data_IF_087393872063
#
_entry.id   IF_087393872063
#
_cell.length_a   1.000
_cell.length_b   1.000
_cell.length_c   1.000
_cell.angle_alpha   90.00
_cell.angle_beta   90.00
_cell.angle_gamma   90.00
#
_symmetry.space_group_name_H-M   'P 1'
#
loop_
_entity.id
_entity.type
_entity.pdbx_description
1 polymer ?
#
# COMPACT_ATOMS: atom_id res chain seq x y z
N UNK A 1 -43.47 -21.86 21.68
CA UNK A 1 -42.52 -22.84 21.21
C UNK A 1 -42.00 -20.85 20.89
N UNK A 2 -40.45 -20.73 20.95
CA UNK A 2 -39.31 -20.29 19.77
C UNK A 2 -40.14 -19.32 18.71
N UNK A 3 -39.36 -18.26 19.02
CA UNK A 3 -38.05 -18.22 19.18
C UNK A 3 -37.13 -16.61 19.30
N UNK A 4 -35.87 -16.75 19.31
CA UNK A 4 -35.48 -14.80 19.93
C UNK A 4 -34.74 -14.54 18.43
N UNK A 5 -34.78 -13.13 18.15
CA UNK A 5 -33.71 -12.56 16.93
C UNK A 5 -33.67 -11.02 17.05
N UNK A 6 -32.67 -10.36 17.91
CA UNK A 6 -31.95 -9.36 17.59
C UNK A 6 -31.63 -9.24 17.11
N UNK A 7 -31.34 -7.25 16.33
CA UNK A 7 -30.28 -7.00 15.59
C UNK A 7 -30.57 -5.56 15.57
N UNK A 8 -29.22 -5.18 15.65
CA UNK A 8 -28.65 -3.52 16.27
C UNK A 8 -28.80 -2.39 15.28
N UNK A 9 -29.39 -1.33 15.67
CA UNK A 9 -29.06 0.34 14.98
C UNK A 9 -27.34 0.67 15.05
N UNK A 10 -27.14 0.93 14.26
CA UNK A 10 -26.06 2.26 13.99
C UNK A 10 -25.27 2.53 12.63
N UNK A 11 -25.68 3.46 11.78
CA UNK A 11 -24.60 3.60 10.34
C UNK A 11 -24.08 5.25 10.64
N UNK A 12 -23.33 5.20 11.93
CA UNK A 12 -22.65 6.78 11.88
C UNK A 12 -21.50 7.52 10.68
N UNK A 13 -21.74 8.34 10.08
CA UNK A 13 -20.98 8.60 9.17
C UNK A 13 -19.83 9.81 9.80
N UNK A 14 -18.86 9.60 9.10
CA UNK A 14 -17.44 10.10 9.21
C UNK A 14 -16.27 10.58 8.04
N UNK A 15 -16.05 11.79 7.90
CA UNK A 15 -15.10 12.41 7.16
C UNK A 15 -15.02 13.59 6.74
N UNK A 16 -14.39 14.21 7.37
CA UNK A 16 -13.57 15.43 7.58
C UNK A 16 -12.71 15.19 8.06
N UNK A 17 -10.71 16.04 7.08
CA UNK A 17 -9.91 16.21 7.33
C UNK A 17 -9.04 15.21 7.51
N UNK A 18 -7.84 15.22 6.60
CA UNK A 18 -6.91 15.89 7.43
C UNK A 18 -5.57 15.74 6.23
N UNK A 19 -5.19 17.05 5.70
CA UNK A 19 -4.16 17.14 5.35
C UNK A 19 -3.46 17.70 6.47
N UNK A 20 -1.83 17.62 6.50
CA UNK A 20 -0.72 17.63 5.35
C UNK A 20 0.43 16.56 5.75
N UNK A 21 1.82 16.43 4.68
CA UNK A 21 1.74 16.91 3.89
C UNK A 21 3.45 16.79 2.79
N UNK A 22 3.80 15.70 2.03
CA UNK A 22 4.47 15.15 1.92
C UNK A 22 5.30 15.27 0.18
N UNK A 23 6.38 15.99 0.13
CA UNK A 23 6.39 16.07 -1.19
C UNK A 23 6.99 15.39 -1.88
N UNK A 24 6.31 15.47 -3.41
CA UNK A 24 6.54 14.07 -4.47
C UNK A 24 7.88 13.69 -4.46
N UNK A 25 9.01 14.64 -4.95
CA UNK A 25 10.23 14.29 -4.86
C UNK A 25 10.94 12.92 -4.06
N UNK A 26 10.31 13.11 -2.99
CA UNK A 26 10.84 11.83 -1.98
C UNK A 26 11.11 10.36 -1.86
N UNK A 27 9.95 10.16 -2.89
CA UNK A 27 9.76 8.79 -3.09
C UNK A 27 9.73 8.26 -4.31
N UNK A 28 10.77 8.71 -4.93
CA UNK A 28 11.70 8.10 -6.22
C UNK A 28 13.45 7.23 -5.73
N UNK A 29 13.93 7.46 -4.78
CA UNK A 29 15.02 7.22 -4.59
C UNK A 29 14.84 5.79 -4.08
N UNK A 30 13.62 4.71 -3.72
CA UNK A 30 14.09 3.56 -2.83
C UNK A 30 14.30 2.42 -3.88
N UNK A 31 14.66 2.56 -5.46
CA UNK A 31 14.73 2.02 -6.36
C UNK A 31 15.48 1.13 -7.63
N UNK A 32 16.69 0.36 -6.59
CA UNK A 32 17.30 -0.44 -7.52
C UNK A 32 17.92 -1.41 -6.45
N UNK A 33 18.09 -2.91 -7.03
CA UNK A 33 17.95 -4.08 -6.57
C UNK A 33 18.99 -4.65 -5.45
N UNK A 34 18.31 -5.79 -4.67
CA UNK A 34 19.45 -6.87 -3.80
C UNK A 34 19.61 -7.75 -4.89
N UNK A 35 20.83 -7.94 -4.50
CA UNK A 35 21.72 -8.95 -5.09
C UNK A 35 22.47 -9.97 -4.11
N UNK A 36 22.94 -11.42 -3.96
CA UNK A 36 23.66 -11.79 -3.77
C UNK A 36 23.76 -12.59 -2.59
N UNK A 37 23.34 -14.32 -1.88
CA UNK A 37 23.78 -14.58 -1.11
C UNK A 37 24.89 -15.14 -0.99
N UNK A 38 25.92 -15.21 0.06
CA UNK A 38 27.32 -16.42 0.47
C UNK A 38 26.82 -17.20 1.72
N UNK A 39 27.07 -17.71 1.66
CA UNK A 39 27.09 -18.81 2.58
C UNK A 39 28.52 -19.36 3.15
N UNK A 40 28.94 -18.73 4.27
CA UNK A 40 30.35 -19.54 4.74
C UNK A 40 30.26 -20.56 6.07
N UNK A 41 30.47 -21.60 5.84
CA UNK A 41 30.38 -22.92 7.26
C UNK A 41 32.13 -22.65 6.98
N UNK A 42 32.33 -22.63 8.80
CA UNK A 42 33.49 -22.50 9.00
C UNK A 42 33.59 -23.61 10.23
N UNK A 43 33.75 -24.82 10.01
CA UNK A 43 34.18 -25.96 11.01
C UNK A 43 35.82 -25.78 11.70
N UNK A 44 36.01 -26.03 13.01
CA UNK A 44 36.93 -25.63 13.85
C UNK A 44 37.46 -27.37 14.08
N UNK A 45 38.36 -27.43 13.95
CA UNK A 45 39.05 -29.18 14.52
C UNK A 45 39.06 -28.98 16.22
N UNK A 46 39.04 -30.52 16.80
CA UNK A 46 39.41 -30.59 18.26
C UNK A 46 40.83 -31.58 18.03
N UNK A 47 41.31 -30.89 19.53
CA UNK A 47 42.52 -32.06 19.57
C UNK A 47 42.46 -32.38 20.96
N UNK A 48 42.26 -33.01 21.83
CA UNK A 48 43.30 -34.41 22.64
C UNK A 48 43.56 -33.15 23.76
N UNK A 49 43.46 -34.73 24.94
CA UNK A 49 43.64 -34.25 25.97
C UNK A 49 44.47 -35.97 26.40
N UNK A 50 45.63 -35.94 27.24
CA UNK A 50 46.62 -36.88 27.09
C UNK A 50 46.43 -38.08 28.51
N UNK A 51 46.70 -39.41 28.39
CA UNK A 51 46.33 -39.96 29.59
C UNK A 51 47.93 -39.99 30.11
N UNK A 52 48.20 -40.04 31.40
CA UNK A 52 49.48 -39.71 32.30
C UNK A 52 49.12 -40.06 33.58
N UNK A 53 49.53 -41.24 34.02
CA UNK A 53 49.89 -41.82 35.33
C UNK A 53 51.11 -41.63 36.27
N UNK A 54 51.11 -41.36 37.28
CA UNK A 54 52.23 -41.78 37.82
C UNK A 54 51.73 -42.25 39.49
N UNK A 55 52.61 -42.78 39.96
CA UNK A 55 52.12 -43.30 41.73
C UNK A 55 52.67 -42.24 42.74
N UNK A 56 52.37 -42.85 43.65
CA UNK A 56 52.98 -43.05 45.20
C UNK A 56 52.96 -43.91 45.99
N UNK A 57 54.06 -44.82 46.47
CA UNK A 57 53.99 -45.11 48.01
C UNK A 57 54.46 -44.19 48.80
N UNK A 58 54.41 -45.22 50.05
CA UNK A 58 55.24 -46.19 50.63
C UNK A 58 54.75 -47.52 51.84
N UNK A 59 54.99 -48.28 52.11
CA UNK A 59 56.10 -48.65 52.34
C UNK A 59 56.27 -48.71 54.15
N UNK A 60 56.11 -50.00 55.15
CA UNK A 60 57.37 -50.81 55.05
C UNK A 60 56.83 -52.41 55.23
N UNK A 61 56.88 -53.29 55.56
CA UNK A 61 58.50 -53.38 56.33
C UNK A 61 59.16 -55.45 56.27
N UNK A 62 59.63 -55.84 57.00
CA UNK A 62 60.79 -56.60 56.69
C UNK A 62 60.06 -58.55 57.28
N UNK A 63 60.89 -59.73 56.41
CA UNK A 63 60.78 -60.37 56.76
C UNK A 63 60.73 -61.70 58.10
N UNK A 64 60.21 -62.95 57.87
CA UNK A 64 60.91 -63.95 58.64
C UNK A 64 60.51 -65.43 58.06
N UNK A 65 61.09 -66.39 58.29
CA UNK A 65 60.66 -67.49 58.15
C UNK A 65 61.43 -68.46 59.21
N UNK A 66 60.84 -69.52 59.15
CA UNK A 66 60.00 -70.86 58.48
C UNK A 66 58.86 -71.45 59.89
N UNK A 67 58.26 -72.08 59.35
CA UNK A 67 57.57 -72.37 60.14
C UNK A 67 56.75 -74.06 59.89
N UNK A 68 57.57 -75.59 60.00
CA UNK A 68 57.29 -76.09 60.07
C UNK A 68 55.85 -77.12 60.82
N UNK A 69 55.42 -77.90 59.78
CA UNK A 69 54.26 -79.03 60.92
C UNK A 69 52.72 -78.54 59.95
N UNK A 70 52.90 -79.81 59.20
CA UNK A 70 51.52 -80.06 58.56
C UNK A 70 50.04 -79.78 59.16
N UNK A 71 48.82 -79.45 58.70
CA UNK A 71 47.80 -79.75 59.51
C UNK A 71 46.51 -78.79 58.33
N UNK A 72 46.48 -78.68 57.39
CA UNK A 72 45.19 -78.15 56.52
C UNK A 72 44.12 -79.21 55.42
N UNK A 73 43.57 -79.66 55.52
CA UNK A 73 42.50 -80.13 54.54
C UNK A 73 42.38 -79.42 53.41
N UNK A 74 42.85 -79.24 52.19
CA UNK A 74 42.71 -79.38 50.98
C UNK A 74 41.19 -78.72 50.35
N UNK A 75 40.33 -79.92 50.80
CA UNK A 75 38.97 -79.36 50.05
C UNK A 75 38.24 -78.62 50.74
N UNK A 76 38.53 -77.87 51.67
CA UNK A 76 37.86 -76.29 52.25
C UNK A 76 38.73 -75.14 51.67
N UNK A 77 39.53 -75.47 50.83
CA UNK A 77 40.35 -74.57 50.11
C UNK A 77 39.79 -74.44 48.62
N UNK A 78 39.37 -75.84 48.22
CA UNK A 78 38.73 -75.76 47.22
C UNK A 78 37.22 -75.12 46.60
N UNK A 79 36.33 -75.46 48.26
CA UNK A 79 34.96 -74.78 47.83
C UNK A 79 34.88 -73.37 47.91
N UNK A 80 35.79 -72.73 49.03
CA UNK A 80 36.37 -71.37 48.96
C UNK A 80 36.67 -70.67 48.07
N UNK A 81 37.66 -71.38 47.16
CA UNK A 81 38.26 -70.61 46.07
C UNK A 81 36.64 -70.67 44.57
N UNK A 82 36.28 -71.92 44.16
CA UNK A 82 34.52 -72.23 43.52
C UNK A 82 34.14 -70.69 43.89
N UNK A 83 33.61 -70.57 45.40
CA UNK A 83 32.65 -69.59 46.17
C UNK A 83 33.50 -68.76 45.31
N UNK A 84 34.90 -68.09 45.65
CA UNK A 84 35.32 -66.66 45.09
C UNK A 84 35.34 -66.53 43.75
N UNK A 85 35.54 -67.39 43.16
CA UNK A 85 35.56 -67.63 41.58
C UNK A 85 33.57 -67.27 41.10
N UNK A 86 32.80 -67.62 41.48
CA UNK A 86 31.01 -67.60 41.28
C UNK A 86 31.15 -66.20 41.91
N UNK A 87 31.66 -65.59 43.24
CA UNK A 87 31.06 -64.19 44.01
C UNK A 87 32.05 -63.23 42.29
N UNK A 88 32.93 -63.64 41.87
CA UNK A 88 33.79 -62.41 41.07
C UNK A 88 32.88 -62.52 39.80
N UNK A 89 32.48 -63.83 39.22
CA UNK A 89 31.67 -63.87 38.21
C UNK A 89 30.35 -62.67 38.08
N UNK A 90 29.54 -62.74 39.64
CA UNK A 90 28.76 -62.39 40.12
C UNK A 90 29.18 -60.80 40.02
N UNK A 91 29.97 -60.44 40.69
CA UNK A 91 30.60 -58.99 41.05
C UNK A 91 30.53 -58.54 38.82
N UNK A 92 31.15 -59.28 38.47
CA UNK A 92 31.75 -58.97 36.99
C UNK A 92 30.13 -58.30 36.18
N UNK A 93 29.20 -59.48 36.49
CA UNK A 93 27.94 -59.38 35.62
C UNK A 93 27.08 -58.24 36.65
N UNK A 94 27.20 -58.19 37.75
CA UNK A 94 26.73 -56.49 38.17
C UNK A 94 27.27 -55.15 38.00
N UNK A 95 28.62 -55.54 37.70
CA UNK A 95 29.18 -54.02 37.15
C UNK A 95 28.69 -53.79 35.28
N UNK A 96 28.80 -55.09 34.89
CA UNK A 96 28.33 -54.91 33.57
C UNK A 96 26.67 -54.39 33.29
N UNK A 97 25.90 -54.81 34.26
CA UNK A 97 24.19 -54.43 34.73
C UNK A 97 24.56 -52.73 35.12
N UNK A 98 25.35 -52.52 36.14
CA UNK A 98 25.39 -51.40 36.12
C UNK A 98 26.23 -50.04 35.22
N UNK A 99 26.71 -50.46 34.63
CA UNK A 99 27.32 -49.91 33.40
C UNK A 99 26.03 -49.74 32.04
N UNK A 100 25.53 -50.41 32.42
CA UNK A 100 24.38 -50.71 31.20
C UNK A 100 23.03 -49.70 31.73
N UNK A 101 22.82 -49.78 33.12
CA UNK A 101 21.92 -48.65 33.86
C UNK A 101 22.51 -47.02 33.61
N UNK A 102 24.12 -47.20 33.92
CA UNK A 102 24.45 -45.87 33.72
C UNK A 102 24.52 -45.20 31.91
N UNK A 103 24.85 -46.07 31.45
CA UNK A 103 24.34 -45.79 30.17
C UNK A 103 22.73 -45.44 29.59
N UNK A 104 21.55 -45.92 30.22
CA UNK A 104 20.49 -46.07 30.14
C UNK A 104 19.57 -44.60 30.47
N UNK A 105 20.34 -44.11 31.72
CA UNK A 105 20.40 -43.01 32.45
C UNK A 105 21.08 -41.82 31.69
N UNK A 106 22.25 -41.92 31.35
CA UNK A 106 22.84 -41.38 30.44
C UNK A 106 21.67 -40.61 29.06
N UNK A 107 21.64 -41.85 28.67
CA UNK A 107 20.68 -41.48 27.48
C UNK A 107 19.22 -41.35 27.57
N UNK A 108 19.11 -41.35 28.79
CA UNK A 108 17.45 -40.63 29.48
C UNK A 108 17.40 -39.59 29.59
N UNK A 109 18.90 -39.01 30.49
CA UNK A 109 19.28 -37.74 30.85
C UNK A 109 19.03 -36.50 29.43
N UNK A 110 19.91 -37.48 29.08
CA UNK A 110 20.10 -36.59 26.97
C UNK A 110 18.62 -36.40 26.35
N UNK A 111 18.35 -37.59 26.37
CA UNK A 111 16.84 -37.51 25.84
C UNK A 111 15.44 -36.48 26.35
N UNK A 112 15.78 -36.32 27.89
CA UNK A 112 15.04 -35.18 28.61
C UNK A 112 15.09 -33.67 28.15
N UNK A 113 16.56 -33.51 28.24
CA UNK A 113 17.10 -32.49 28.43
C UNK A 113 17.04 -31.77 26.91
N UNK A 114 16.43 -33.00 25.95
CA UNK A 114 16.22 -32.04 24.28
C UNK A 114 15.27 -32.12 24.37
N UNK A 115 13.96 -32.52 24.63
CA UNK A 115 12.75 -32.55 24.89
C UNK A 115 12.01 -31.22 24.96
N UNK A 116 12.45 -30.34 26.41
CA UNK A 116 12.01 -29.05 26.72
C UNK A 116 12.57 -28.16 26.40
N UNK A 117 12.41 -27.65 25.41
CA UNK A 117 12.27 -25.99 25.10
C UNK A 117 11.24 -25.73 26.40
N UNK A 118 11.75 -24.89 27.46
CA UNK A 118 10.95 -24.60 28.71
C UNK A 118 9.39 -23.66 27.54
N UNK A 119 8.44 -24.05 28.19
CA UNK A 119 7.27 -23.62 28.06
C UNK A 119 7.40 -22.05 27.78
N UNK A 120 8.34 -21.49 28.60
CA UNK A 120 8.58 -19.93 28.66
C UNK A 120 8.80 -19.42 27.47
N UNK A 121 9.81 -20.15 27.14
CA UNK A 121 11.29 -19.89 25.62
C UNK A 121 9.72 -19.98 24.64
N UNK A 122 9.09 -21.01 24.75
CA UNK A 122 8.05 -21.04 23.06
C UNK A 122 7.04 -20.18 23.16
N UNK A 123 6.91 -19.76 24.80
CA UNK A 123 5.39 -18.65 24.46
C UNK A 123 6.37 -16.96 24.16
N UNK A 124 7.70 -17.02 24.04
CA UNK A 124 8.64 -15.77 24.44
C UNK A 124 8.78 -16.08 22.42
N UNK A 125 9.33 -16.92 22.06
CA UNK A 125 9.55 -17.28 20.59
C UNK A 125 8.11 -16.82 19.79
N UNK A 126 6.86 -17.31 20.27
CA UNK A 126 5.50 -17.26 19.68
C UNK A 126 5.82 -15.33 19.93
N UNK A 127 5.45 -14.97 20.97
CA UNK A 127 5.08 -13.46 21.00
C UNK A 127 6.07 -12.82 20.11
N UNK A 128 7.08 -12.96 20.10
CA UNK A 128 8.03 -12.22 19.17
C UNK A 128 7.99 -12.18 17.55
N UNK A 129 7.21 -13.45 17.18
CA UNK A 129 6.69 -13.52 15.94
C UNK A 129 5.69 -12.94 15.68
N UNK A 130 4.46 -12.87 16.77
CA UNK A 130 3.60 -12.33 16.82
C UNK A 130 3.63 -10.71 16.72
N UNK A 131 4.40 -10.31 17.50
CA UNK A 131 4.72 -8.79 17.49
C UNK A 131 5.62 -8.58 15.67
N UNK A 132 5.77 -9.17 14.82
CA UNK A 132 6.78 -9.36 13.99
C UNK A 132 5.45 -9.32 12.70
N UNK A 133 4.83 -10.29 13.22
CA UNK A 133 3.75 -10.43 12.18
C UNK A 133 2.60 -9.12 12.57
N UNK A 134 2.42 -8.56 13.46
CA UNK A 134 1.43 -7.34 13.92
C UNK A 134 2.17 -5.74 12.97
N UNK A 135 3.27 -5.78 13.27
CA UNK A 135 4.25 -5.05 12.35
C UNK A 135 3.97 -4.80 10.93
N UNK A 136 4.10 -6.68 10.18
CA UNK A 136 4.26 -6.54 8.31
C UNK A 136 2.95 -6.72 8.22
N UNK A 137 1.37 -6.52 9.25
CA UNK A 137 0.26 -6.14 9.37
C UNK A 137 -0.37 -4.86 8.99
N UNK A 138 0.39 -3.88 9.90
CA UNK A 138 0.44 -2.43 10.01
C UNK A 138 1.37 -1.98 8.46
N UNK A 139 2.36 -2.09 8.15
CA UNK A 139 3.07 -1.91 7.33
C UNK A 139 2.08 -2.23 5.73
N UNK A 140 1.92 -3.50 5.59
CA UNK A 140 0.65 -3.36 4.51
C UNK A 140 -0.27 -3.07 4.65
N UNK A 141 -1.58 -2.90 5.79
CA UNK A 141 -2.17 -1.76 5.28
C UNK A 141 -2.11 -0.70 5.17
N UNK A 142 -1.03 0.36 5.56
CA UNK A 142 -0.08 1.56 5.13
C UNK A 142 -0.19 1.65 3.98
N UNK A 143 0.71 0.19 3.00
CA UNK A 143 0.77 0.29 2.17
C UNK A 143 -0.52 0.15 0.88
N UNK A 144 -1.30 -0.26 1.15
CA UNK A 144 -2.97 -0.35 0.45
C UNK A 144 -3.45 0.65 0.54
N UNK A 145 -3.25 1.15 1.50
CA UNK A 145 -4.24 3.29 1.93
C UNK A 145 -3.23 3.67 0.37
N UNK A 146 -2.30 3.69 0.38
CA UNK A 146 -1.27 4.31 -0.40
C UNK A 146 -1.56 4.04 -1.94
N UNK A 147 -1.93 2.24 -2.11
CA UNK A 147 -2.51 1.99 -3.31
C UNK A 147 -3.60 2.29 -3.52
N UNK A 148 -4.71 2.37 -2.87
CA UNK A 148 -5.86 2.62 -3.17
C UNK A 148 -6.28 4.26 -3.62
N UNK A 149 -5.20 5.16 -3.21
CA UNK A 149 -5.07 6.71 -3.52
C UNK A 149 -4.50 6.55 -5.16
N UNK A 150 -3.73 5.64 -5.14
CA UNK A 150 -3.21 5.98 -6.64
C UNK A 150 -3.80 5.41 -7.44
N UNK A 151 -4.62 4.22 -6.84
CA UNK A 151 -5.90 3.52 -7.74
C UNK A 151 -7.03 4.82 -7.95
N UNK A 152 -7.49 5.38 -7.38
CA UNK A 152 -8.72 6.77 -7.41
C UNK A 152 -7.90 7.50 -8.02
N UNK A 153 -6.62 7.87 -8.09
CA UNK A 153 -5.77 9.12 -9.33
C UNK A 153 -5.31 8.48 -10.27
N UNK A 154 -5.55 7.41 -10.80
CA UNK A 154 -5.64 6.27 -12.20
C UNK A 154 -6.86 6.46 -12.81
N UNK A 155 -7.85 5.91 -11.87
CA UNK A 155 -9.10 6.04 -12.36
C UNK A 155 -9.67 7.70 -12.74
N UNK A 156 -9.59 8.32 -12.05
CA UNK A 156 -9.66 9.87 -12.32
C UNK A 156 -8.71 10.25 -13.56
N UNK A 157 -7.87 9.80 -13.67
CA UNK A 157 -6.69 10.06 -15.04
C UNK A 157 -7.70 9.30 -16.28
N UNK A 158 -7.92 8.25 -15.96
CA UNK A 158 -8.52 7.44 -17.34
C UNK A 158 -10.10 8.02 -17.48
N UNK A 159 -10.92 8.70 -16.88
CA UNK A 159 -11.72 9.16 -16.54
C UNK A 159 -11.57 10.38 -17.56
N UNK A 160 -10.79 11.46 -17.25
CA UNK A 160 -10.22 12.53 -17.74
C UNK A 160 -10.02 12.12 -19.32
N UNK A 161 -8.86 11.31 -19.67
CA UNK A 161 -8.86 10.89 -21.43
C UNK A 161 -10.11 10.47 -21.90
N UNK A 162 -10.89 9.72 -21.53
CA UNK A 162 -12.22 9.13 -21.95
C UNK A 162 -13.05 10.42 -22.82
N UNK A 163 -13.05 11.60 -21.80
CA UNK A 163 -13.49 13.04 -22.37
C UNK A 163 -12.47 13.77 -22.99
N UNK A 164 -11.20 13.86 -23.27
CA UNK A 164 -10.76 14.78 -24.02
C UNK A 164 -10.86 14.54 -25.64
N UNK A 165 -11.13 15.64 -26.29
CA UNK A 165 -11.00 15.88 -27.57
C UNK A 165 -9.74 16.39 -28.40
N UNK A 166 -9.11 16.07 -29.58
CA UNK A 166 -8.18 16.90 -30.31
C UNK A 166 -8.70 17.12 -31.88
N UNK A 167 -9.93 17.09 -32.00
CA UNK A 167 -10.01 17.95 -33.10
C UNK A 167 -10.89 19.05 -32.95
N UNK A 168 -10.54 20.05 -31.81
CA UNK A 168 -10.97 21.46 -31.57
C UNK A 168 -12.81 21.43 -31.49
N UNK A 169 -13.71 19.98 -31.26
CA UNK A 169 -14.75 19.77 -31.07
C UNK A 169 -15.08 19.70 -29.83
N UNK A 170 -15.91 19.80 -28.89
CA UNK A 170 -15.65 19.16 -27.52
C UNK A 170 -16.90 19.70 -27.25
N UNK A 171 -18.04 18.52 -26.57
CA UNK A 171 -18.77 17.81 -25.98
C UNK A 171 -19.28 17.55 -24.70
N UNK A 172 -19.52 18.82 -23.50
CA UNK A 172 -19.76 18.89 -21.92
C UNK A 172 -20.80 18.18 -21.72
N UNK A 173 -20.87 17.03 -20.86
CA UNK A 173 -22.00 16.96 -20.80
C UNK A 173 -22.02 16.90 -19.05
N UNK A 174 -22.91 17.82 -18.10
CA UNK A 174 -22.53 18.38 -16.80
C UNK A 174 -23.74 17.91 -16.14
N UNK A 175 -23.42 16.95 -15.51
CA UNK A 175 -24.59 16.25 -14.30
C UNK A 175 -24.69 17.19 -13.12
N UNK A 176 -25.44 16.54 -12.22
CA UNK A 176 -26.72 16.91 -11.13
C UNK A 176 -26.38 18.68 -11.11
N UNK A 177 -27.23 18.91 -12.07
CA UNK A 177 -27.53 20.45 -12.45
C UNK A 177 -28.21 21.23 -11.56
N UNK A 178 -29.05 20.71 -10.80
CA UNK A 178 -29.89 21.23 -9.90
C UNK A 178 -28.72 21.27 -8.09
N UNK A 179 -28.11 20.40 -7.80
CA UNK A 179 -27.10 20.05 -6.91
C UNK A 179 -26.02 21.03 -7.03
N UNK A 180 -25.66 21.11 -8.47
CA UNK A 180 -24.61 22.54 -8.65
C UNK A 180 -25.09 23.69 -9.06
N UNK A 181 -26.28 24.11 -9.14
CA UNK A 181 -27.13 25.02 -9.39
C UNK A 181 -27.34 26.05 -7.92
N UNK A 182 -27.44 25.17 -6.83
CA UNK A 182 -27.72 25.30 -5.19
C UNK A 182 -26.55 26.02 -4.75
N UNK A 183 -25.15 24.82 -5.11
CA UNK A 183 -23.73 25.41 -4.55
C UNK A 183 -23.25 26.67 -5.41
N UNK A 184 -23.68 26.77 -6.45
CA UNK A 184 -23.23 28.13 -7.10
C UNK A 184 -24.55 29.44 -6.06
N UNK A 185 -25.28 29.39 -6.24
CA UNK A 185 -26.35 30.55 -5.74
C UNK A 185 -26.11 30.29 -4.09
N UNK A 186 -25.69 29.18 -3.36
CA UNK A 186 -24.96 29.59 -1.90
C UNK A 186 -23.67 30.27 -2.20
N UNK A 187 -22.67 30.01 -2.79
CA UNK A 187 -21.44 30.60 -3.06
C UNK A 187 -20.72 29.23 -2.96
N UNK A 188 -21.18 28.16 -2.31
CA UNK A 188 -19.72 27.08 -1.85
C UNK A 188 -19.19 27.11 -3.04
N UNK A 189 -19.71 26.17 -4.06
CA UNK A 189 -19.01 26.52 -5.49
C UNK A 189 -19.93 27.34 -6.89
N UNK A 190 -19.16 28.54 -7.06
CA UNK A 190 -20.09 29.88 -7.64
C UNK A 190 -19.56 28.92 -9.43
N UNK A 191 -18.68 28.14 -9.81
CA UNK A 191 -17.79 27.84 -11.55
C UNK A 191 -17.70 26.34 -11.24
N UNK A 192 -17.78 25.65 -12.62
CA UNK A 192 -17.74 24.51 -12.61
C UNK A 192 -16.66 24.34 -13.38
N UNK A 193 -15.23 23.93 -13.82
CA UNK A 193 -14.35 23.30 -14.83
C UNK A 193 -14.53 22.27 -15.96
N UNK A 194 -14.79 22.19 -16.87
CA UNK A 194 -14.95 21.00 -17.95
C UNK A 194 -13.64 20.15 -17.62
N UNK A 195 -13.84 19.04 -17.95
CA UNK A 195 -11.82 18.30 -18.96
C UNK A 195 -11.16 19.49 -19.89
N UNK A 196 -10.03 19.26 -20.10
CA UNK A 196 -9.30 19.21 -20.81
C UNK A 196 -9.70 18.81 -22.43
N UNK A 197 -9.86 19.74 -23.15
CA UNK A 197 -9.67 19.05 -24.64
C UNK A 197 -8.43 20.15 -25.20
N UNK A 198 -8.48 19.56 -26.72
CA UNK A 198 -7.17 20.22 -27.69
C UNK A 198 -7.94 20.41 -29.16
N UNK A 199 -7.00 21.38 -29.72
CA UNK A 199 -7.66 21.57 -30.76
C UNK A 199 -6.76 21.02 -32.12
N UNK A 200 -5.66 19.90 -31.92
CA UNK A 200 -5.28 19.18 -32.64
C UNK A 200 -4.50 18.19 -31.79
N UNK A 201 -3.77 17.05 -32.32
CA UNK A 201 -3.55 16.39 -31.50
C UNK A 201 -2.02 16.85 -30.78
N UNK A 202 -1.61 17.91 -31.39
CA UNK A 202 -0.21 18.58 -30.76
C UNK A 202 -0.82 20.35 -30.43
N UNK A 203 -2.10 20.72 -30.37
CA UNK A 203 -2.42 21.92 -30.49
C UNK A 203 -2.53 22.54 -29.29
N UNK A 204 -3.05 23.93 -28.96
CA UNK A 204 -3.95 24.31 -27.84
C UNK A 204 -4.58 23.48 -27.03
N UNK A 205 -4.18 23.28 -25.60
CA UNK A 205 -4.79 22.91 -24.43
C UNK A 205 -5.61 23.95 -24.23
N UNK A 206 -7.04 23.31 -23.52
CA UNK A 206 -8.04 24.56 -23.40
C UNK A 206 -9.54 23.77 -22.40
N UNK A 207 -9.71 24.59 -21.72
CA UNK A 207 -11.00 24.30 -20.90
C UNK A 207 -12.19 24.98 -21.31
N UNK A 208 -13.29 24.47 -20.33
CA UNK A 208 -14.15 25.30 -20.27
C UNK A 208 -14.27 25.76 -18.92
N UNK A 209 -14.88 27.24 -18.42
CA UNK A 209 -15.45 27.35 -16.94
C UNK A 209 -17.32 27.88 -17.17
N UNK A 210 -17.77 27.25 -16.36
CA UNK A 210 -19.08 27.42 -16.29
C UNK A 210 -20.21 28.66 -14.97
N UNK A 211 -20.40 29.07 -15.10
CA UNK A 211 -21.32 29.49 -14.09
C UNK A 211 -22.58 29.31 -13.97
N UNK A 212 -23.67 28.46 -12.99
CA UNK A 212 -24.85 28.32 -13.50
C UNK A 212 -25.95 29.27 -12.77
N UNK A 213 -25.33 30.06 -11.71
CA UNK A 213 -26.01 31.07 -11.17
C UNK A 213 -25.19 32.97 -12.07
N UNK A 214 -24.46 32.56 -12.70
CA UNK A 214 -23.89 33.72 -14.06
C UNK A 214 -22.42 34.13 -13.08
N UNK A 215 -22.17 34.98 -13.51
CA UNK A 215 -20.99 36.11 -12.83
C UNK A 215 -20.70 37.02 -14.09
N UNK A 216 -20.19 38.09 -13.89
CA UNK A 216 -19.96 39.74 -13.81
C UNK A 216 -21.30 40.34 -14.21
N UNK A 217 -20.85 40.75 -15.14
CA UNK A 217 -22.70 41.22 -15.74
C UNK A 217 -23.98 40.35 -15.74
N UNK A 218 -23.83 39.30 -15.85
CA UNK A 218 -25.22 38.03 -16.03
C UNK A 218 -25.07 37.32 -14.54
N UNK A 219 -24.24 38.00 -13.61
CA UNK A 219 -24.63 37.00 -12.73
C UNK A 219 -25.83 37.61 -11.94
N UNK A 220 -26.55 36.13 -11.48
CA UNK A 220 -28.27 36.12 -11.19
C UNK A 220 -28.96 35.78 -12.17
N UNK A 221 -28.93 36.31 -13.22
CA UNK A 221 -29.59 36.32 -14.35
C UNK A 221 -29.51 35.41 -15.05
N UNK A 222 -28.39 34.92 -15.97
CA UNK A 222 -27.69 34.52 -16.75
C UNK A 222 -26.92 33.14 -16.64
N UNK A 223 -27.23 32.55 -17.28
CA UNK A 223 -25.66 31.27 -17.38
C UNK A 223 -24.40 32.04 -18.03
N UNK A 224 -23.00 31.62 -17.73
CA UNK A 224 -22.08 32.45 -18.30
C UNK A 224 -20.86 31.33 -18.36
N UNK A 225 -20.34 31.54 -19.48
CA UNK A 225 -19.72 30.44 -20.18
C UNK A 225 -18.68 30.41 -20.60
N UNK A 226 -17.23 30.52 -20.23
CA UNK A 226 -16.06 31.20 -20.40
C UNK A 226 -14.89 30.22 -21.36
N UNK A 227 -13.98 30.55 -22.18
CA UNK A 227 -12.48 29.47 -22.41
C UNK A 227 -11.91 29.84 -21.65
N UNK A 228 -11.48 29.00 -20.94
CA UNK A 228 -10.30 28.52 -20.61
C UNK A 228 -8.60 28.34 -21.56
N UNK A 229 -7.88 28.91 -21.61
CA UNK A 229 -6.18 28.53 -22.53
C UNK A 229 -5.22 27.76 -20.87
N UNK A 230 -5.20 26.76 -21.35
CA UNK A 230 -3.95 26.03 -20.13
C UNK A 230 -3.01 25.88 -20.76
N UNK A 231 -1.54 25.87 -19.90
CA UNK A 231 -0.12 25.54 -20.42
C UNK A 231 -0.71 24.13 -21.00
N UNK A 232 0.04 24.09 -22.42
CA UNK A 232 0.40 22.90 -23.27
C UNK A 232 1.64 22.78 -23.65
N UNK A 233 1.74 21.38 -23.99
CA UNK A 233 3.03 20.72 -23.85
C UNK A 233 3.55 21.16 -25.27
N UNK A 234 3.12 21.51 -26.19
CA UNK A 234 3.61 22.12 -27.15
C UNK A 234 3.22 23.57 -27.99
N UNK A 235 2.77 24.16 -26.22
CA UNK A 235 2.71 25.62 -26.69
C UNK A 235 4.29 26.71 -27.63
N UNK A 236 5.50 25.76 -27.46
CA UNK A 236 6.81 26.17 -28.39
C UNK A 236 6.43 26.73 -29.63
N UNK A 237 5.56 25.13 -30.08
CA UNK A 237 5.35 25.22 -31.69
C UNK A 237 3.95 25.96 -32.31
N UNK A 238 3.36 26.70 -31.41
CA UNK A 238 2.30 27.13 -31.62
C UNK A 238 2.15 28.85 -31.88
N UNK A 239 1.13 29.03 -32.63
CA UNK A 239 1.18 30.79 -33.00
C UNK A 239 0.37 31.63 -32.23
N UNK A 240 1.12 32.58 -31.44
CA UNK A 240 0.70 33.66 -29.94
C UNK A 240 0.18 34.88 -30.71
N UNK A 241 -0.89 35.46 -30.43
CA UNK A 241 -2.02 34.64 -29.29
C UNK A 241 -2.98 33.92 -30.18
N UNK A 242 -3.30 33.63 -28.86
CA UNK A 242 -4.32 32.32 -30.07
C UNK A 242 -5.97 33.11 -30.57
N UNK A 243 -6.11 33.03 -31.63
CA UNK A 243 -7.25 33.75 -33.05
C UNK A 243 -7.90 32.80 -33.22
N UNK A 244 -7.87 31.57 -32.87
CA UNK A 244 -9.19 30.61 -33.64
C UNK A 244 -10.57 31.26 -33.12
N UNK A 245 -11.42 30.98 -33.80
CA UNK A 245 -13.23 31.51 -33.65
C UNK A 245 -13.29 30.45 -32.40
N UNK A 246 -14.10 30.78 -31.84
CA UNK A 246 -14.65 30.15 -30.67
C UNK A 246 -16.27 30.45 -30.57
N UNK A 247 -17.06 29.04 -30.87
CA UNK A 247 -18.23 28.94 -30.67
C UNK A 247 -18.52 28.28 -29.65
N UNK A 248 -19.30 28.39 -28.60
CA UNK A 248 -20.39 28.10 -27.72
C UNK A 248 -21.67 27.50 -28.20
N UNK A 249 -22.25 26.22 -28.07
CA UNK A 249 -24.16 26.29 -28.14
C UNK A 249 -24.29 25.34 -26.85
N UNK A 250 -25.31 25.77 -26.53
CA UNK A 250 -25.93 24.87 -25.61
C UNK A 250 -27.40 24.21 -26.02
N UNK A 251 -27.09 23.09 -25.79
CA UNK A 251 -28.08 22.28 -26.67
C UNK A 251 -29.37 21.71 -25.78
N UNK A 252 -30.45 22.12 -27.06
CA UNK A 252 -31.60 21.78 -26.40
C UNK A 252 -31.93 20.11 -26.58
N UNK A 253 -32.24 19.51 -26.30
CA UNK A 253 -32.22 17.66 -26.06
C UNK A 253 -33.22 17.14 -26.17
N UNK A 254 -33.99 17.84 -26.66
CA UNK A 254 -35.49 17.20 -27.31
C UNK A 254 -36.08 17.81 -28.48
N UNK A 255 -35.82 19.20 -28.96
CA UNK A 255 -36.30 20.21 -29.87
C UNK A 255 -35.54 20.54 -30.47
N UNK A 256 -34.40 20.29 -30.14
CA UNK A 256 -32.77 20.94 -30.73
C UNK A 256 -32.63 22.40 -31.56
N UNK A 257 -33.73 23.14 -30.97
CA UNK A 257 -33.54 24.65 -30.16
C UNK A 257 -31.83 25.10 -29.65
N UNK A 258 -31.29 24.98 -30.53
CA UNK A 258 -29.63 25.41 -29.96
C UNK A 258 -29.60 26.53 -29.90
N UNK A 259 -29.60 27.01 -28.34
CA UNK A 259 -28.31 28.67 -28.40
C UNK A 259 -27.13 28.72 -28.56
N UNK A 260 -26.87 29.67 -29.93
CA UNK A 260 -25.66 29.38 -30.38
C UNK A 260 -24.95 30.74 -30.54
N UNK A 261 -23.50 30.97 -29.60
CA UNK A 261 -22.41 32.56 -29.62
C UNK A 261 -21.31 32.05 -30.23
N UNK A 262 -20.52 33.09 -30.90
CA UNK A 262 -19.06 32.78 -31.03
C UNK A 262 -18.50 34.25 -30.91
N UNK A 263 -17.21 34.15 -30.63
CA UNK A 263 -16.58 35.12 -30.50
C UNK A 263 -15.18 34.80 -30.93
N UNK A 264 -14.71 36.10 -31.39
CA UNK A 264 -13.00 35.99 -31.65
C UNK A 264 -12.48 36.75 -30.67
N UNK A 265 -10.94 36.03 -30.15
CA UNK A 265 -10.35 36.12 -29.69
C UNK A 265 -9.92 37.60 -29.92
N UNK A 266 -9.15 38.34 -28.73
CA UNK A 266 -8.76 39.94 -28.57
C UNK A 266 -7.74 40.06 -28.40
N UNK A 267 -6.27 39.66 -29.94
CA UNK A 267 -5.64 40.20 -29.28
C UNK A 267 -4.54 40.63 -28.24
N UNK A 268 -4.99 42.15 -27.85
CA UNK A 268 -4.47 42.46 -26.56
C UNK A 268 -5.41 42.18 -25.29
N UNK A 269 -5.93 41.35 -25.19
CA UNK A 269 -6.23 40.76 -23.80
C UNK A 269 -5.17 39.56 -23.70
N UNK A 270 -4.82 39.46 -22.33
CA UNK A 270 -4.05 38.60 -21.53
C UNK A 270 -4.71 37.54 -21.46
N UNK A 271 -5.80 36.80 -21.38
CA UNK A 271 -6.38 35.82 -21.76
C UNK A 271 -5.94 34.86 -22.53
N UNK A 272 -5.73 35.43 -23.98
CA UNK A 272 -5.49 34.69 -25.58
C UNK A 272 -3.74 34.54 -25.76
N UNK A 273 -3.12 35.03 -24.52
CA UNK A 273 -1.16 34.92 -24.46
C UNK A 273 -0.84 33.77 -24.38
N UNK A 274 0.16 33.24 -24.99
CA UNK A 274 1.22 32.54 -24.36
C UNK A 274 0.86 32.01 -23.08
N UNK A 275 0.32 31.14 -22.57
CA UNK A 275 0.38 30.76 -20.83
C UNK A 275 1.58 30.62 -20.48
N UNK A 276 1.63 31.26 -19.16
CA UNK A 276 3.13 31.33 -18.19
C UNK A 276 2.64 29.86 -17.30
N UNK A 277 1.54 30.57 -16.53
CA UNK A 277 0.90 29.57 -15.30
C UNK A 277 0.10 28.59 -16.18
N UNK A 278 -0.42 27.16 -15.40
CA UNK A 278 -1.06 26.24 -15.54
C UNK A 278 -2.36 26.65 -16.43
N UNK A 279 -3.23 27.49 -16.47
CA UNK A 279 -4.11 28.51 -17.09
C UNK A 279 -4.19 30.05 -17.10
N UNK A 280 -4.80 30.49 -18.37
CA UNK A 280 -4.97 32.25 -18.18
C UNK A 280 -6.31 32.65 -17.44
N UNK A 281 -6.30 34.01 -17.29
CA UNK A 281 -7.78 34.66 -17.02
C UNK A 281 -8.85 34.15 -18.16
N UNK A 282 -10.04 33.79 -17.40
CA UNK A 282 -11.13 33.19 -18.31
C UNK A 282 -11.63 34.37 -19.39
N UNK A 283 -12.31 33.85 -20.54
CA UNK A 283 -12.80 35.01 -21.44
C UNK A 283 -13.92 34.30 -22.46
N UNK A 284 -15.21 34.72 -22.37
CA UNK A 284 -16.26 34.77 -22.86
C UNK A 284 -17.09 35.56 -22.80
N UNK A 285 -18.20 34.62 -22.36
CA UNK A 285 -20.19 35.03 -22.59
C UNK A 285 -20.11 35.02 -21.15
N UNK A 286 -20.77 36.67 -20.43
CA UNK A 286 -21.37 36.54 -18.96
C UNK A 286 -22.14 36.38 -19.22
N UNK A 287 -23.15 36.91 -20.74
CA UNK A 287 -24.83 36.80 -20.91
C UNK A 287 -25.24 35.83 -21.41
N UNK A 288 -24.62 34.46 -21.43
CA UNK A 288 -25.20 33.32 -23.03
C UNK A 288 -26.32 32.72 -22.84
N UNK A 289 -26.71 32.47 -22.08
CA UNK A 289 -28.57 32.00 -22.30
C UNK A 289 -29.23 32.54 -20.47
N UNK A 290 -29.93 33.19 -20.77
CA UNK A 290 -31.21 33.74 -19.67
C UNK A 290 -31.36 32.57 -18.58
N UNK A 291 -31.53 32.74 -17.70
CA UNK A 291 -31.81 31.99 -16.85
C UNK A 291 -32.98 31.24 -16.50
N UNK A 292 -33.80 32.61 -16.61
CA UNK A 292 -35.35 31.82 -17.37
C UNK A 292 -36.10 31.69 -18.27
N UNK A 293 -34.95 31.21 -19.53
CA UNK A 293 -34.85 30.64 -20.17
C UNK A 293 -34.40 28.92 -20.04
N UNK A 294 -33.68 28.75 -19.36
CA UNK A 294 -32.87 27.60 -19.07
C UNK A 294 -33.40 27.00 -17.88
N UNK A 295 -33.94 27.25 -17.34
CA UNK A 295 -35.03 26.62 -15.98
C UNK A 295 -36.52 26.52 -16.68
N UNK A 296 -37.10 27.34 -17.83
CA UNK A 296 -38.44 26.92 -18.33
C UNK A 296 -38.45 25.48 -18.89
N UNK A 297 -39.27 24.86 -17.93
CA UNK A 297 -39.67 23.61 -18.18
C UNK A 297 -40.36 23.15 -19.74
N UNK A 298 -40.66 23.76 -20.06
CA UNK A 298 -40.89 23.52 -21.70
C UNK A 298 -39.87 23.52 -23.07
N UNK A 299 -38.59 24.08 -22.14
CA UNK A 299 -37.27 23.82 -23.50
C UNK A 299 -36.69 22.64 -22.86
N UNK A 300 -35.65 22.11 -23.54
CA UNK A 300 -35.17 20.67 -23.74
C UNK A 300 -33.67 20.92 -22.85
N UNK A 301 -33.22 21.99 -22.41
CA UNK A 301 -31.89 22.75 -22.31
C UNK A 301 -31.72 21.43 -21.18
N UNK A 302 -32.36 21.37 -19.89
CA UNK A 302 -31.55 20.49 -18.56
C UNK A 302 -32.96 19.38 -18.83
N UNK A 303 -32.51 17.95 -18.88
CA UNK A 303 -32.70 17.03 -18.80
C UNK A 303 -32.59 15.66 -18.16
N UNK A 304 -33.10 15.40 -17.46
CA UNK A 304 -32.96 14.18 -16.26
C UNK A 304 -31.37 14.52 -15.74
N UNK A 305 -31.35 16.12 -14.93
CA UNK A 305 -30.65 16.07 -14.46
C UNK A 305 -29.59 16.95 -14.82
N UNK A 306 -29.42 16.87 -16.36
CA UNK A 306 -28.12 16.75 -17.04
C UNK A 306 -28.27 18.03 -18.08
N UNK A 307 -27.07 18.99 -18.11
CA UNK A 307 -27.16 19.85 -19.15
C UNK A 307 -26.08 19.73 -20.34
N UNK A 308 -26.35 20.15 -21.28
CA UNK A 308 -25.10 19.40 -22.73
C UNK A 308 -24.70 20.84 -23.55
N UNK A 309 -23.80 20.87 -23.22
CA UNK A 309 -22.59 22.02 -23.82
C UNK A 309 -21.59 21.73 -24.96
N UNK A 310 -21.37 22.40 -26.19
CA UNK A 310 -20.64 22.30 -27.10
C UNK A 310 -20.04 23.05 -26.87
N UNK A 311 -18.39 23.26 -27.68
CA UNK A 311 -17.59 24.09 -27.93
C UNK A 311 -17.05 23.70 -29.03
N UNK A 312 -16.62 24.43 -29.90
CA UNK A 312 -15.57 24.71 -31.17
C UNK A 312 -15.29 25.31 -31.71
N UNK A 313 -13.95 25.07 -31.88
CA UNK A 313 -12.88 25.95 -32.05
C UNK A 313 -12.00 25.81 -33.70
N UNK A 314 -12.95 26.60 -34.25
CA UNK A 314 -12.62 27.14 -35.82
C UNK A 314 -11.48 27.95 -36.27
N UNK A 315 -10.27 27.06 -36.65
CA UNK A 315 -8.97 27.18 -36.91
C UNK A 315 -9.69 28.34 -38.14
N UNK A 316 -8.15 29.43 -37.98
CA UNK A 316 -8.51 30.20 -38.65
C UNK A 316 -7.39 30.14 -40.19
N UNK A 317 -8.40 29.80 -41.18
CA UNK A 317 -7.85 29.91 -42.70
C UNK A 317 -7.02 31.42 -42.63
#
# INVERSE_FOLDING_TARGET
>A
MLGKGDAFKETMSCNRMFSPGWSKEKIIELLVPFDKVSLHYQQVPGKQVEETAALRQPVPLEGLQPFQGLGFSLDKLGERLQSGLHMQQKVTELEARQKTLENIVSVLSRELGRRDKNPSDVLSDTMAKILYLEEKVEQQESLLTLKDVMINSLASRIHLLEQTSYDGRFLWKVQEVGLRTQEAQTGSRPAIYSPPFYTSRYGYKLCLKLFLNGDGTGAGSHLSLFLVLMKGEYDFQLTWPFRHKVTFTLLDQVKKHHVSTSFRPLESSSSFQRPVSETNVASGLPEFCPLTLLHNLRTGYICNDTLVIQAVIDPKV
#
